data_IF_547215416095
#
_entry.id   IF_547215416095
#
_cell.length_a   1.000
_cell.length_b   1.000
_cell.length_c   1.000
_cell.angle_alpha   90.00
_cell.angle_beta   90.00
_cell.angle_gamma   90.00
#
_symmetry.space_group_name_H-M   'P 1'
#
loop_
_entity.id
_entity.type
_entity.pdbx_description
1 polymer ?
#
# COMPACT_ATOMS: atom_id res chain seq x y z
N UNK A 1 -12.07 -15.36 -2.88
CA UNK A 1 -12.81 -14.26 -3.63
C UNK A 1 -12.44 -12.77 -3.13
N UNK A 2 -12.63 -11.74 -3.76
CA UNK A 2 -12.25 -10.70 -3.23
C UNK A 2 -13.45 -9.29 -2.74
N UNK A 3 -13.72 -9.60 -1.34
CA UNK A 3 -14.18 -9.05 -0.76
C UNK A 3 -14.65 -7.27 -1.26
N UNK A 4 -14.76 -6.78 -1.86
CA UNK A 4 -13.93 -5.27 -2.03
C UNK A 4 -15.64 -4.49 -2.78
N UNK A 5 -15.48 -3.33 -2.71
CA UNK A 5 -16.41 -2.40 -3.37
C UNK A 5 -15.89 -1.07 -3.63
N UNK A 6 -15.84 -0.94 -4.86
CA UNK A 6 -15.31 0.78 -5.39
C UNK A 6 -16.49 1.62 -5.69
N UNK A 7 -16.39 2.34 -4.96
CA UNK A 7 -17.73 3.59 -5.45
C UNK A 7 -17.29 4.64 -6.03
N UNK A 8 -18.06 5.38 -6.93
CA UNK A 8 -17.60 6.70 -7.32
C UNK A 8 -18.62 7.31 -6.87
N UNK A 9 -18.30 8.59 -5.78
CA UNK A 9 -19.36 9.33 -5.39
C UNK A 9 -19.30 10.96 -6.17
N UNK A 10 -20.34 11.14 -6.64
CA UNK A 10 -20.95 12.27 -7.17
C UNK A 10 -21.85 13.30 -6.53
N UNK A 11 -22.05 14.36 -6.73
CA UNK A 11 -23.28 15.10 -6.52
C UNK A 11 -24.33 14.87 -6.62
N UNK A 12 -25.32 15.45 -5.92
CA UNK A 12 -26.94 14.59 -5.66
C UNK A 12 -27.60 14.83 -7.56
N UNK A 13 -28.22 13.71 -7.76
CA UNK A 13 -28.58 13.74 -9.38
C UNK A 13 -29.44 15.04 -10.00
N UNK A 14 -30.17 15.63 -8.60
CA UNK A 14 -30.70 17.02 -8.96
C UNK A 14 -29.67 18.14 -9.28
N UNK A 15 -28.85 17.86 -9.02
CA UNK A 15 -27.56 18.80 -9.54
C UNK A 15 -26.73 18.44 -10.81
N UNK A 16 -27.58 17.40 -11.43
CA UNK A 16 -26.68 17.07 -12.65
C UNK A 16 -27.74 17.98 -14.25
N UNK A 17 -26.74 18.02 -14.87
CA UNK A 17 -27.79 18.78 -16.38
C UNK A 17 -28.18 17.51 -17.19
N UNK A 18 -29.40 17.95 -17.65
CA UNK A 18 -29.56 16.69 -18.45
C UNK A 18 -28.61 16.18 -19.54
N UNK A 19 -28.92 14.56 -19.70
CA UNK A 19 -27.90 13.89 -20.43
C UNK A 19 -26.93 13.69 -19.32
N UNK A 20 -26.19 14.50 -18.59
CA UNK A 20 -24.90 14.03 -18.13
C UNK A 20 -24.57 12.85 -16.89
N UNK A 21 -25.78 12.56 -16.59
CA UNK A 21 -25.78 10.99 -15.66
C UNK A 21 -25.72 10.01 -16.75
N UNK A 22 -26.20 9.96 -18.31
CA UNK A 22 -26.07 8.72 -18.81
C UNK A 22 -24.63 9.16 -19.37
N UNK A 23 -23.79 10.15 -19.63
CA UNK A 23 -23.08 10.16 -20.24
C UNK A 23 -21.63 9.51 -18.98
N UNK A 24 -21.82 9.94 -18.01
CA UNK A 24 -20.98 9.40 -16.59
C UNK A 24 -21.19 8.19 -16.80
N UNK A 25 -22.51 7.06 -16.74
CA UNK A 25 -22.88 6.31 -16.54
C UNK A 25 -22.10 5.23 -17.73
N UNK A 26 -22.11 6.00 -19.06
CA UNK A 26 -21.02 4.74 -19.90
C UNK A 26 -20.07 5.09 -19.79
N UNK A 27 -19.45 6.04 -19.42
CA UNK A 27 -17.88 6.14 -19.30
C UNK A 27 -17.37 5.48 -17.89
N UNK A 28 -18.15 5.20 -16.94
CA UNK A 28 -17.74 4.45 -16.30
C UNK A 28 -18.11 2.70 -16.45
N UNK A 29 -18.99 2.40 -16.82
CA UNK A 29 -18.92 1.16 -17.33
C UNK A 29 -17.76 0.31 -18.16
N UNK A 30 -17.04 1.25 -19.17
CA UNK A 30 -15.87 1.12 -19.79
C UNK A 30 -15.17 0.74 -18.58
N UNK A 31 -14.97 1.41 -17.61
CA UNK A 31 -13.82 1.90 -16.51
C UNK A 31 -13.98 0.77 -15.34
N UNK A 32 -15.05 0.11 -14.87
CA UNK A 32 -15.58 -0.76 -14.16
C UNK A 32 -15.62 -2.28 -14.98
N UNK A 33 -14.98 -2.52 -15.91
CA UNK A 33 -14.79 -3.88 -16.90
C UNK A 33 -13.71 -4.89 -16.13
N UNK A 34 -12.79 -3.84 -15.96
CA UNK A 34 -11.25 -4.13 -15.44
C UNK A 34 -11.25 -4.86 -13.83
N UNK A 35 -12.18 -4.03 -12.97
CA UNK A 35 -12.30 -4.13 -11.62
C UNK A 35 -13.32 -5.39 -11.45
N UNK A 36 -14.44 -5.40 -12.09
CA UNK A 36 -15.39 -6.18 -12.32
C UNK A 36 -14.70 -7.91 -12.46
N UNK A 37 -13.47 -7.91 -13.55
CA UNK A 37 -13.21 -9.39 -13.64
C UNK A 37 -12.46 -9.62 -12.78
N UNK A 38 -12.09 -8.53 -11.51
CA UNK A 38 -11.46 -9.12 -10.42
C UNK A 38 -12.27 -9.36 -9.46
N UNK A 39 -13.78 -9.28 -9.51
CA UNK A 39 -14.33 -9.67 -8.55
C UNK A 39 -14.61 -8.74 -7.36
N UNK A 40 -14.34 -7.44 -8.01
CA UNK A 40 -14.69 -5.95 -7.43
C UNK A 40 -16.02 -5.47 -7.21
N UNK A 41 -16.77 -5.47 -6.48
CA UNK A 41 -18.26 -4.79 -6.85
C UNK A 41 -18.03 -3.57 -7.37
N UNK A 42 -18.69 -3.34 -8.55
CA UNK A 42 -18.40 -1.58 -8.76
C UNK A 42 -19.63 -0.40 -8.54
N UNK A 43 -19.79 0.85 -7.92
CA UNK A 43 -21.23 1.05 -7.91
C UNK A 43 -21.07 2.77 -7.90
N UNK A 44 -22.41 3.07 -7.59
CA UNK A 44 -22.30 5.02 -7.70
C UNK A 44 -22.99 5.27 -6.82
N UNK A 45 -22.47 6.26 -5.65
CA UNK A 45 -23.15 6.89 -4.46
C UNK A 45 -23.24 8.39 -4.81
N UNK A 46 -24.58 8.65 -4.88
CA UNK A 46 -24.98 10.44 -5.21
C UNK A 46 -24.97 10.67 -3.39
N UNK A 47 -24.65 11.53 -2.82
CA UNK A 47 -24.13 12.55 -1.46
C UNK A 47 -23.93 13.77 -1.77
N UNK A 48 -25.38 14.55 -0.84
CA UNK A 48 -25.17 15.74 -0.65
C UNK A 48 -24.16 16.38 0.35
N UNK A 49 -23.87 15.54 1.09
CA UNK A 49 -22.77 15.88 1.96
C UNK A 49 -22.74 15.05 2.60
N UNK A 50 -21.74 14.97 3.76
CA UNK A 50 -20.70 13.85 4.48
C UNK A 50 -21.90 12.89 5.31
N UNK A 51 -22.88 13.79 5.69
CA UNK A 51 -23.60 12.95 6.50
C UNK A 51 -24.48 11.71 6.11
N UNK A 52 -25.04 12.63 4.66
CA UNK A 52 -25.88 11.45 3.60
C UNK A 52 -24.42 10.15 3.04
N UNK A 53 -23.45 10.74 2.62
CA UNK A 53 -22.47 9.72 2.40
C UNK A 53 -22.48 8.77 3.49
N UNK A 54 -21.76 9.06 4.36
CA UNK A 54 -21.95 8.20 5.67
C UNK A 54 -22.76 7.29 5.71
N UNK A 55 -24.14 7.68 6.31
CA UNK A 55 -25.30 6.99 6.21
C UNK A 55 -25.63 6.39 4.71
N UNK A 56 -25.20 6.47 3.47
CA UNK A 56 -25.38 5.20 2.41
C UNK A 56 -24.37 4.16 2.54
N UNK A 57 -23.17 4.71 3.02
CA UNK A 57 -22.24 3.75 2.95
C UNK A 57 -22.46 2.90 4.46
N UNK A 58 -22.61 2.91 5.63
CA UNK A 58 -22.88 2.00 6.89
C UNK A 58 -24.08 1.57 6.03
N UNK A 59 -25.23 1.94 5.54
CA UNK A 59 -26.43 1.25 5.47
C UNK A 59 -25.96 -0.08 4.26
N UNK A 60 -25.04 0.07 3.30
CA UNK A 60 -24.32 -0.45 1.67
C UNK A 60 -23.47 -1.64 3.00
N UNK A 61 -22.92 -1.24 4.05
CA UNK A 61 -22.20 -1.98 4.66
C UNK A 61 -22.78 -3.45 5.42
N UNK A 62 -24.22 -2.43 6.13
CA UNK A 62 -24.98 -3.54 6.85
C UNK A 62 -25.83 -4.34 6.03
N UNK A 63 -26.18 -4.00 4.64
CA UNK A 63 -26.90 -5.28 4.05
C UNK A 63 -25.60 -5.85 2.68
N UNK A 64 -24.54 -5.73 2.70
CA UNK A 64 -23.90 -6.34 1.76
C UNK A 64 -22.48 -6.54 2.87
N UNK A 65 -22.40 -7.48 4.06
CA UNK A 65 -21.08 -7.52 4.66
C UNK A 65 -20.45 -7.97 3.77
N UNK A 66 -20.67 -8.96 3.47
CA UNK A 66 -19.46 -9.89 2.43
C UNK A 66 -18.94 -8.74 2.13
N UNK A 67 -19.40 -8.16 1.28
CA UNK A 67 -18.55 -7.54 -0.16
C UNK A 67 -18.10 -6.25 0.52
N UNK A 68 -18.38 -5.87 1.00
CA UNK A 68 -18.17 -4.62 1.41
C UNK A 68 -17.13 -4.41 2.56
N UNK A 69 -16.41 -5.43 2.99
CA UNK A 69 -15.18 -5.61 4.16
C UNK A 69 -14.32 -4.53 3.40
N UNK A 70 -13.55 -4.42 2.45
CA UNK A 70 -12.68 -3.46 1.90
C UNK A 70 -13.61 -2.29 0.58
N UNK A 71 -13.87 -0.84 1.47
CA UNK A 71 -14.43 -0.19 0.50
C UNK A 71 -13.35 0.86 0.12
N UNK A 72 -13.66 1.15 -1.40
CA UNK A 72 -12.73 1.95 -2.03
C UNK A 72 -14.04 2.65 -2.56
N UNK A 73 -13.15 4.38 -2.29
CA UNK A 73 -13.93 5.49 -2.88
C UNK A 73 -13.44 6.31 -3.72
N UNK A 74 -13.60 6.89 -5.02
CA UNK A 74 -13.18 7.83 -5.95
C UNK A 74 -14.34 9.17 -5.47
N UNK A 75 -13.49 10.09 -5.46
CA UNK A 75 -14.41 11.14 -5.86
C UNK A 75 -13.72 12.30 -6.18
N UNK A 76 -14.08 14.00 -6.96
CA UNK A 76 -13.90 14.70 -7.56
C UNK A 76 -14.32 16.15 -7.11
N UNK A 77 -14.05 16.99 -7.60
CA UNK A 77 -14.76 18.15 -6.93
C UNK A 77 -15.02 18.59 -5.34
N UNK A 78 -16.42 19.44 -5.61
CA UNK A 78 -17.06 19.24 -4.54
C UNK A 78 -17.31 17.86 -4.17
N UNK A 79 -17.32 16.76 -4.28
CA UNK A 79 -17.55 15.25 -3.88
C UNK A 79 -16.46 15.02 -3.22
N UNK A 80 -15.00 14.88 -3.91
CA UNK A 80 -13.69 15.22 -2.93
C UNK A 80 -13.99 15.90 -1.44
N UNK A 81 -14.35 16.79 -1.48
CA UNK A 81 -14.97 17.56 -0.22
C UNK A 81 -15.87 16.74 0.83
N UNK A 82 -16.61 16.52 0.34
CA UNK A 82 -17.66 15.67 1.13
C UNK A 82 -17.03 14.35 1.67
N UNK A 83 -16.31 13.43 0.32
CA UNK A 83 -15.91 12.19 1.14
C UNK A 83 -14.87 12.45 1.92
N UNK A 84 -13.95 13.46 1.77
CA UNK A 84 -12.83 13.90 3.02
C UNK A 84 -13.07 14.58 4.30
N UNK A 85 -14.29 15.28 4.72
CA UNK A 85 -15.14 15.59 5.52
C UNK A 85 -15.64 14.12 6.21
N UNK A 86 -16.31 12.97 5.42
CA UNK A 86 -16.88 11.87 5.47
C UNK A 86 -15.50 10.98 6.36
N UNK A 87 -14.31 10.77 5.65
CA UNK A 87 -13.51 10.01 6.15
C UNK A 87 -12.57 10.48 7.06
N UNK A 88 -12.65 11.72 7.54
CA UNK A 88 -12.41 12.87 8.67
C UNK A 88 -13.19 12.14 9.79
N UNK A 89 -14.15 11.99 9.70
CA UNK A 89 -15.58 11.67 10.76
C UNK A 89 -15.67 9.77 11.00
N UNK A 90 -15.15 9.35 9.94
CA UNK A 90 -15.55 7.89 10.27
C UNK A 90 -14.50 7.27 9.20
N UNK A 91 -13.28 6.99 9.70
CA UNK A 91 -12.64 6.84 8.86
C UNK A 91 -12.25 4.94 8.01
N UNK A 92 -12.87 4.67 9.52
CA UNK A 92 -13.49 3.00 9.26
C UNK A 92 -14.34 2.34 8.37
N UNK A 93 -15.08 3.04 7.81
CA UNK A 93 -15.44 3.02 6.70
C UNK A 93 -14.73 2.30 5.54
N UNK A 94 -13.68 3.38 5.22
CA UNK A 94 -13.04 3.13 4.00
C UNK A 94 -11.74 2.91 4.45
N UNK A 95 -11.65 1.39 2.93
CA UNK A 95 -9.72 0.87 2.92
C UNK A 95 -9.27 1.58 2.13
N UNK A 96 -9.98 2.30 1.19
CA UNK A 96 -8.95 3.56 0.13
C UNK A 96 -9.86 4.26 -0.48
N UNK A 97 -9.16 5.89 -0.60
CA UNK A 97 -9.88 6.79 -1.10
C UNK A 97 -8.98 7.58 -2.17
N UNK A 98 -9.87 8.12 -3.24
CA UNK A 98 -9.10 8.62 -3.89
C UNK A 98 -9.56 10.28 -4.35
N UNK A 99 -9.08 11.20 -4.36
CA UNK A 99 -9.41 12.24 -4.22
C UNK A 99 -8.37 13.17 -5.47
N UNK A 100 -9.39 13.32 -6.26
CA UNK A 100 -9.44 13.53 -7.42
C UNK A 100 -9.77 15.23 -7.77
N UNK A 101 -8.80 16.28 -7.73
CA UNK A 101 -9.18 17.68 -8.47
C UNK A 101 -9.82 18.14 -7.91
N UNK A 102 -9.82 18.04 -6.42
CA UNK A 102 -11.09 18.80 -5.36
C UNK A 102 -10.88 20.12 -5.20
N UNK A 103 -12.35 20.46 -4.84
CA UNK A 103 -12.51 21.82 -4.59
C UNK A 103 -11.55 22.67 -4.11
N UNK A 104 -10.40 23.94 -4.05
CA UNK A 104 -9.69 24.46 -3.57
C UNK A 104 -10.37 24.79 -2.19
N UNK A 105 -10.95 26.02 -1.83
CA UNK A 105 -11.40 26.37 -0.70
C UNK A 105 -12.34 25.10 0.37
N UNK A 106 -12.85 24.74 0.11
CA UNK A 106 -13.91 23.88 0.58
C UNK A 106 -12.85 22.83 1.36
N UNK A 107 -11.69 22.02 0.35
CA UNK A 107 -10.84 20.76 0.83
C UNK A 107 -9.96 21.62 2.23
N UNK A 108 -9.36 22.43 1.72
CA UNK A 108 -8.39 23.18 2.81
C UNK A 108 -9.13 23.37 4.23
N UNK A 109 -10.48 22.94 4.50
CA UNK A 109 -11.09 23.26 5.98
C UNK A 109 -10.85 21.72 6.67
N UNK A 110 -10.34 20.44 5.74
CA UNK A 110 -10.42 19.19 6.32
C UNK A 110 -9.39 18.53 6.26
N UNK A 111 -8.64 18.21 7.74
CA UNK A 111 -7.59 17.50 8.06
C UNK A 111 -7.88 16.18 8.11
N UNK A 112 -7.15 15.36 7.59
CA UNK A 112 -6.95 13.59 7.91
C UNK A 112 -7.01 13.23 9.23
N UNK A 113 -7.91 12.31 9.17
CA UNK A 113 -8.02 11.12 10.83
C UNK A 113 -6.76 11.12 10.67
N UNK A 114 -6.53 10.68 12.32
CA UNK A 114 -5.05 10.05 12.73
C UNK A 114 -5.27 8.87 12.21
N UNK A 115 -6.11 7.87 12.04
CA UNK A 115 -6.20 6.79 11.03
C UNK A 115 -6.57 6.79 9.95
N UNK A 116 -5.93 7.32 9.07
CA UNK A 116 -5.94 7.41 7.58
C UNK A 116 -6.10 6.35 6.47
N UNK A 117 -7.43 6.02 5.87
CA UNK A 117 -7.17 5.15 4.97
C UNK A 117 -6.05 5.04 3.90
N UNK A 118 -6.02 4.14 2.88
CA UNK A 118 -5.07 4.37 2.52
C UNK A 118 -5.46 5.51 1.19
N UNK A 119 -4.70 6.65 0.80
CA UNK A 119 -5.21 7.66 0.73
C UNK A 119 -4.22 7.94 -1.40
N UNK A 120 -5.06 8.06 -2.47
CA UNK A 120 -4.29 8.34 -3.54
C UNK A 120 -5.13 10.49 -3.83
N UNK A 121 -4.06 11.36 -4.08
CA UNK A 121 -4.64 12.52 -4.22
C UNK A 121 -4.26 12.81 -5.70
N UNK A 122 -5.28 13.06 -6.88
CA UNK A 122 -4.27 13.43 -8.18
C UNK A 122 -5.14 14.82 -8.02
N UNK A 123 -3.79 15.90 -8.43
CA UNK A 123 -3.95 16.98 -9.07
C UNK A 123 -3.42 17.85 -10.28
N UNK A 124 -4.12 18.32 -11.14
CA UNK A 124 -3.11 18.95 -12.15
C UNK A 124 -2.27 19.74 -11.96
N UNK A 125 -1.26 19.90 -12.56
CA UNK A 125 0.39 20.45 -12.18
C UNK A 125 -0.04 21.82 -12.26
N UNK A 126 -1.12 22.71 -13.13
CA UNK A 126 -1.42 24.10 -12.50
C UNK A 126 -2.10 24.43 -11.31
N UNK A 127 -2.50 23.48 -10.44
CA UNK A 127 -3.60 23.80 -9.46
C UNK A 127 -2.83 24.60 -8.49
N UNK A 128 -3.42 25.12 -7.43
CA UNK A 128 -2.62 25.92 -6.26
C UNK A 128 -2.00 25.08 -5.35
N UNK A 129 -1.14 25.86 -4.94
CA UNK A 129 0.34 25.52 -3.83
C UNK A 129 -0.26 24.97 -2.53
N UNK A 130 -1.54 25.73 -1.78
CA UNK A 130 -1.96 25.29 -0.87
C UNK A 130 -2.59 24.34 -0.91
N UNK A 131 -3.47 24.11 -1.73
CA UNK A 131 -3.89 22.39 -2.45
C UNK A 131 -3.40 21.49 -2.60
N UNK A 132 -2.22 21.93 -2.90
CA UNK A 132 -0.96 20.73 -3.00
C UNK A 132 -0.17 20.39 -1.87
N UNK A 133 -0.20 21.60 -0.81
CA UNK A 133 0.43 20.85 0.68
C UNK A 133 -0.57 20.41 1.45
N UNK A 134 -2.29 20.66 0.97
CA UNK A 134 -3.21 19.76 2.11
C UNK A 134 -2.95 18.54 1.41
N UNK A 135 -3.53 17.98 0.29
CA UNK A 135 -2.96 16.92 -0.65
C UNK A 135 -2.13 16.08 -0.01
N UNK A 136 -0.71 16.79 -0.24
CA UNK A 136 0.24 16.17 0.60
C UNK A 136 0.31 15.66 2.17
N UNK A 137 -0.50 16.29 3.22
CA UNK A 137 -0.62 16.26 4.20
C UNK A 137 -1.35 14.82 4.49
N UNK A 138 -2.33 14.90 3.30
CA UNK A 138 -3.39 13.42 3.62
C UNK A 138 -2.52 12.17 3.05
N UNK A 139 -1.81 12.53 2.23
CA UNK A 139 -0.83 11.46 1.56
C UNK A 139 0.27 10.86 2.62
N UNK A 140 0.46 12.09 3.41
CA UNK A 140 1.59 11.84 4.62
C UNK A 140 0.92 11.15 5.92
N UNK A 141 -0.43 10.92 6.36
CA UNK A 141 -0.88 10.77 7.08
C UNK A 141 -1.42 9.31 6.92
N UNK A 142 -1.67 8.84 5.69
CA UNK A 142 -1.76 7.93 5.35
C UNK A 142 -0.92 7.00 5.32
N UNK A 143 0.56 7.23 5.28
CA UNK A 143 1.70 6.37 5.56
C UNK A 143 1.76 6.34 6.64
N UNK A 144 1.21 6.89 8.14
CA UNK A 144 1.80 6.51 9.60
C UNK A 144 1.53 5.01 9.82
N UNK A 145 1.17 4.04 8.67
CA UNK A 145 0.96 2.97 9.50
C UNK A 145 1.94 1.85 9.69
N UNK A 146 2.15 0.98 10.38
CA UNK A 146 3.29 0.00 10.77
C UNK A 146 3.72 -1.12 9.38
N UNK A 147 2.54 -1.28 8.79
CA UNK A 147 2.96 -2.19 8.03
C UNK A 147 3.90 -1.70 6.48
N UNK A 148 5.11 -2.26 5.84
CA UNK A 148 6.36 -1.88 5.15
C UNK A 148 5.46 -1.21 3.53
N UNK A 149 4.41 -1.72 3.62
CA UNK A 149 3.99 -1.53 2.31
C UNK A 149 3.13 -0.40 2.30
N UNK A 150 2.41 0.47 3.52
CA UNK A 150 1.20 0.85 3.54
C UNK A 150 2.43 2.11 3.91
N UNK A 151 3.70 2.24 4.65
CA UNK A 151 4.20 3.05 4.79
C UNK A 151 4.88 3.83 3.40
N UNK A 152 4.97 2.95 2.02
CA UNK A 152 5.20 3.43 0.97
C UNK A 152 4.07 3.95 0.33
N UNK A 153 3.11 3.29 0.39
CA UNK A 153 1.98 2.51 -0.88
C UNK A 153 0.19 3.36 -0.01
N UNK A 154 0.63 3.56 1.19
CA UNK A 154 -0.03 3.92 2.14
C UNK A 154 -1.05 5.30 1.54
N UNK A 155 -0.12 6.38 1.18
CA UNK A 155 -0.58 7.58 0.94
C UNK A 155 -0.04 7.84 -0.84
N UNK A 156 -0.56 8.40 -1.75
CA UNK A 156 0.28 8.59 -3.11
C UNK A 156 -0.06 10.25 -3.75
N UNK A 157 0.43 11.22 -4.28
CA UNK A 157 0.52 12.61 -4.63
C UNK A 157 1.03 12.42 -5.66
N UNK A 158 0.09 12.62 -6.89
CA UNK A 158 -0.22 12.61 -8.46
C UNK A 158 -0.05 13.45 -8.81
N UNK A 159 0.72 14.66 -9.62
CA UNK A 159 0.57 15.74 -10.58
C UNK A 159 0.87 15.43 -11.88
N UNK A 160 -0.64 15.61 -12.87
CA UNK A 160 -1.11 15.49 -14.24
C UNK A 160 -1.06 16.31 -14.87
N UNK A 161 -0.89 16.69 -16.17
CA UNK A 161 -0.64 17.77 -17.11
C UNK A 161 -2.54 17.84 -17.79
N UNK A 162 -3.31 19.47 -17.24
CA UNK A 162 -4.70 19.72 -17.29
C UNK A 162 -4.49 19.77 -18.94
N UNK A 163 -3.45 20.20 -19.84
CA UNK A 163 -3.82 20.37 -21.42
C UNK A 163 -3.89 19.07 -22.29
N UNK A 164 -3.81 17.86 -21.42
CA UNK A 164 -3.76 16.44 -22.38
C UNK A 164 -5.37 15.86 -22.01
N UNK A 165 -6.03 16.79 -21.10
CA UNK A 165 -7.55 16.13 -19.98
C UNK A 165 -7.14 15.35 -18.76
N UNK A 166 -7.95 14.90 -18.11
CA UNK A 166 -7.87 13.75 -17.72
C UNK A 166 -7.53 13.01 -18.09
N UNK A 167 -6.24 12.29 -19.35
CA UNK A 167 -5.55 11.56 -19.83
C UNK A 167 -6.14 10.50 -19.64
N UNK A 168 -6.09 9.21 -20.48
CA UNK A 168 -6.46 7.68 -19.42
C UNK A 168 -5.24 7.52 -18.71
N UNK A 169 -4.01 7.89 -19.08
CA UNK A 169 -3.00 7.80 -17.99
C UNK A 169 -2.99 8.24 -16.57
N UNK A 170 -3.78 9.21 -16.01
CA UNK A 170 -4.48 9.63 -14.80
C UNK A 170 -5.49 8.64 -14.01
N UNK A 171 -6.37 8.80 -14.83
CA UNK A 171 -7.37 7.14 -14.84
C UNK A 171 -6.90 6.01 -14.11
N UNK A 172 -6.00 5.61 -15.38
CA UNK A 172 -5.38 3.98 -15.30
C UNK A 172 -4.57 4.26 -14.05
N UNK A 173 -3.83 5.07 -13.66
CA UNK A 173 -2.81 5.00 -12.81
C UNK A 173 -3.88 5.31 -11.68
N UNK A 174 -4.64 5.82 -11.21
CA UNK A 174 -5.72 5.34 -10.21
C UNK A 174 -6.27 4.55 -10.11
N UNK A 175 -6.54 3.86 -11.32
CA UNK A 175 -6.90 2.41 -11.12
C UNK A 175 -6.35 1.22 -10.80
N UNK A 176 -4.80 1.59 -11.50
CA UNK A 176 -3.44 0.64 -11.00
C UNK A 176 -3.23 0.35 -9.56
N UNK A 177 -3.20 1.70 -8.55
CA UNK A 177 -2.86 2.15 -7.44
C UNK A 177 -3.73 1.33 -6.60
N UNK A 178 -5.61 1.41 -7.09
CA UNK A 178 -6.70 0.55 -6.88
C UNK A 178 -6.34 -0.71 -6.39
N UNK A 179 -5.90 -1.60 -7.78
CA UNK A 179 -5.22 -2.54 -7.99
C UNK A 179 -4.39 -3.19 -6.82
N UNK A 180 -3.44 -2.61 -6.46
CA UNK A 180 -2.37 -2.72 -6.02
C UNK A 180 -2.59 -2.94 -4.43
N UNK A 181 -3.64 -1.97 -4.16
CA UNK A 181 -3.83 -2.09 -2.88
C UNK A 181 -4.92 -3.22 -2.58
N UNK A 182 -5.29 -3.68 -3.39
CA UNK A 182 -6.43 -4.98 -3.17
C UNK A 182 -5.62 -6.35 -3.01
N UNK A 183 -4.31 -6.59 -3.64
CA UNK A 183 -3.63 -7.55 -3.88
C UNK A 183 -2.87 -7.34 -2.34
N UNK A 184 -2.21 -6.55 -1.84
CA UNK A 184 -1.75 -6.64 -0.68
C UNK A 184 -3.00 -6.99 0.95
N UNK A 185 -4.28 -6.74 0.31
CA UNK A 185 -5.54 -6.79 1.17
C UNK A 185 -5.58 -8.54 1.19
N UNK A 186 -5.28 -8.88 0.39
CA UNK A 186 -5.71 -10.58 0.15
C UNK A 186 -4.23 -11.25 0.96
N UNK A 187 -3.15 -10.54 0.81
CA UNK A 187 -1.97 -11.17 1.80
C UNK A 187 -1.65 -11.18 3.03
N UNK A 188 -2.54 -9.79 4.09
CA UNK A 188 -2.43 -9.85 4.84
C UNK A 188 -2.89 -10.36 6.00
N UNK A 189 -4.50 -10.90 5.13
CA UNK A 189 -5.46 -11.50 5.73
C UNK A 189 -4.67 -13.41 5.76
N UNK A 190 -4.19 -13.36 5.12
CA UNK A 190 -3.29 -14.84 5.08
C UNK A 190 -2.19 -15.09 5.77
N UNK A 191 -1.78 -14.23 6.17
CA UNK A 191 -0.81 -13.78 7.40
C UNK A 191 -1.06 -13.69 8.88
N UNK A 192 -2.15 -13.27 9.25
CA UNK A 192 -3.21 -12.71 10.67
C UNK A 192 -3.45 -14.10 10.82
N UNK A 193 -4.23 -15.01 9.89
CA UNK A 193 -4.59 -16.19 10.02
C UNK A 193 -3.87 -17.07 10.64
N UNK A 194 -2.79 -16.96 10.54
CA UNK A 194 -1.28 -18.28 10.62
C UNK A 194 -0.79 -17.77 11.75
N UNK A 195 -0.85 -16.54 12.17
CA UNK A 195 -0.35 -15.63 13.34
C UNK A 195 -1.07 -16.37 14.78
N UNK A 196 -2.86 -16.50 14.48
CA UNK A 196 -3.36 -16.48 15.50
C UNK A 196 -3.82 -17.95 15.77
N UNK A 197 -3.36 -18.85 14.99
CA UNK A 197 -3.34 -20.36 15.44
C UNK A 197 -2.15 -20.73 16.14
N UNK A 198 -0.93 -19.89 16.48
CA UNK A 198 0.74 -20.41 16.96
C UNK A 198 0.37 -19.58 18.71
N UNK A 199 -0.60 -19.52 19.55
CA UNK A 199 -0.55 -19.34 21.00
C UNK A 199 -1.10 -20.62 21.47
N UNK A 200 -0.51 -21.34 22.41
CA UNK A 200 -0.75 -22.02 23.48
C UNK A 200 -1.37 -23.13 23.61
N UNK A 201 -0.55 -24.20 23.49
CA UNK A 201 -1.06 -25.20 23.88
C UNK A 201 -0.30 -25.85 24.57
N UNK A 202 0.42 -26.04 25.99
CA UNK A 202 1.24 -26.81 26.65
C UNK A 202 0.20 -27.23 27.88
N UNK A 203 -0.19 -28.52 28.39
CA UNK A 203 0.58 -29.58 28.63
C UNK A 203 -0.29 -30.70 28.78
N UNK A 204 0.07 -31.97 28.79
CA UNK A 204 0.46 -32.71 29.22
C UNK A 204 0.21 -34.15 28.71
N UNK A 205 1.97 -34.80 29.35
CA UNK A 205 2.83 -36.32 29.37
C UNK A 205 1.64 -37.40 29.05
N UNK A 206 2.30 -38.14 28.51
CA UNK A 206 1.86 -39.67 28.61
C UNK A 206 2.58 -40.52 26.98
N UNK A 207 3.48 -41.46 27.31
CA UNK A 207 3.95 -42.66 26.70
C UNK A 207 4.24 -43.14 25.27
N UNK A 208 5.96 -43.17 25.16
CA UNK A 208 6.44 -44.13 24.55
C UNK A 208 6.05 -45.16 23.08
N UNK A 209 6.80 -45.41 22.44
CA UNK A 209 6.76 -46.55 21.71
C UNK A 209 6.91 -46.08 19.87
N UNK A 210 8.33 -46.00 19.49
CA UNK A 210 8.82 -46.75 18.03
C UNK A 210 8.88 -46.06 16.90
N UNK A 211 9.87 -46.07 16.41
CA UNK A 211 10.53 -46.18 15.33
C UNK A 211 9.89 -46.06 14.04
N UNK A 212 10.20 -45.43 13.35
CA UNK A 212 10.69 -45.70 11.94
C UNK A 212 10.88 -44.54 10.93
N UNK A 213 12.66 -44.88 10.59
CA UNK A 213 13.26 -43.99 9.39
C UNK A 213 12.68 -44.77 8.08
N UNK A 214 12.24 -43.62 7.38
CA UNK A 214 12.36 -43.54 5.94
C UNK A 214 12.85 -41.95 5.19
N UNK A 215 14.13 -42.20 4.91
CA UNK A 215 14.63 -41.29 4.03
C UNK A 215 14.04 -40.82 2.91
N UNK A 216 13.48 -39.89 2.14
CA UNK A 216 13.04 -39.46 0.91
C UNK A 216 13.56 -38.36 1.06
N UNK A 217 15.07 -38.28 -0.01
CA UNK A 217 16.09 -36.71 -0.03
C UNK A 217 14.92 -36.57 -1.26
N UNK A 218 14.85 -35.08 -1.05
CA UNK A 218 14.08 -34.50 -2.61
C UNK A 218 15.20 -32.97 -1.71
N UNK A 219 15.74 -33.06 -3.17
CA UNK A 219 16.69 -31.65 -3.54
C UNK A 219 16.92 -30.50 -2.55
N UNK A 220 18.04 -29.99 -2.49
CA UNK A 220 18.15 -28.91 -1.58
C UNK A 220 17.52 -28.27 -2.15
N UNK A 221 16.47 -27.20 -1.63
CA UNK A 221 16.25 -25.71 -2.01
C UNK A 221 17.28 -24.84 -2.88
N UNK A 222 16.87 -24.58 -3.48
CA UNK A 222 17.99 -23.22 -4.71
C UNK A 222 17.85 -22.16 -3.68
N UNK A 223 17.53 -22.03 -2.92
CA UNK A 223 17.51 -20.37 -2.05
C UNK A 223 18.42 -20.90 -0.67
N UNK A 224 18.56 -22.23 0.00
CA UNK A 224 19.46 -22.10 0.74
C UNK A 224 21.01 -22.40 0.46
N UNK A 225 21.17 -22.55 -0.56
CA UNK A 225 22.45 -21.97 -1.76
C UNK A 225 22.60 -21.06 -1.89
N UNK A 226 21.59 -20.18 -2.22
CA UNK A 226 21.89 -18.85 -2.01
C UNK A 226 22.16 -17.94 -0.86
N UNK A 227 21.62 -18.11 0.21
CA UNK A 227 22.38 -17.82 1.44
C UNK A 227 23.15 -18.45 1.89
N UNK A 228 23.87 -19.76 1.56
CA UNK A 228 25.18 -20.07 1.53
C UNK A 228 26.42 -19.43 1.12
N UNK A 229 25.90 -18.92 0.42
CA UNK A 229 26.59 -18.21 -1.00
C UNK A 229 26.96 -16.69 -0.76
N UNK A 230 26.14 -15.78 0.05
CA UNK A 230 26.06 -14.71 -0.07
C UNK A 230 27.32 -14.89 1.54
N UNK A 231 27.05 -16.14 2.47
CA UNK A 231 27.65 -16.33 3.67
C UNK A 231 29.65 -16.08 2.94
N UNK A 232 29.41 -16.92 2.26
CA UNK A 232 30.74 -17.36 1.47
C UNK A 232 31.74 -15.62 0.81
N UNK A 233 30.90 -15.14 0.29
CA UNK A 233 31.45 -13.90 -0.28
C UNK A 233 31.53 -12.65 0.61
N UNK A 234 30.81 -13.00 1.95
CA UNK A 234 31.13 -12.24 2.70
C UNK A 234 32.47 -12.56 3.59
N UNK A 235 33.55 -13.19 3.45
CA UNK A 235 34.52 -12.97 4.12
C UNK A 235 35.60 -12.51 3.73
N UNK A 236 35.51 -11.20 3.69
CA UNK A 236 37.10 -10.49 2.57
C UNK A 236 36.77 -9.29 2.52
N UNK A 237 36.21 -8.76 2.86
CA UNK A 237 36.17 -6.77 2.72
C UNK A 237 35.73 -6.33 4.16
N UNK A 238 36.81 -5.55 4.43
CA UNK A 238 36.89 -4.45 5.10
C UNK A 238 35.96 -3.31 4.72
N UNK A 239 35.07 -2.62 5.88
CA UNK A 239 34.28 -1.70 5.92
C UNK A 239 35.06 -0.31 5.92
N UNK A 240 35.12 0.44 4.64
CA UNK A 240 35.72 1.95 4.63
C UNK A 240 34.15 2.46 4.66
N UNK A 241 34.60 3.42 5.33
CA UNK A 241 33.30 5.13 5.69
C UNK A 241 33.58 5.82 4.85
N UNK A 242 32.55 5.87 4.38
CA UNK A 242 32.61 7.67 3.18
C UNK A 242 31.72 8.20 3.66
N UNK A 243 32.55 9.16 4.19
CA UNK A 243 31.74 10.59 4.47
C UNK A 243 31.61 11.44 3.49
N UNK A 244 30.13 12.21 3.76
CA UNK A 244 29.99 13.80 3.54
C UNK A 244 28.67 13.87 2.08
N UNK A 245 27.92 14.67 2.30
CA UNK A 245 26.36 15.24 1.22
C UNK A 245 25.61 15.43 2.15
N UNK A 246 25.19 16.61 3.06
CA UNK A 246 24.46 16.76 3.83
C UNK A 246 22.97 17.33 3.01
N UNK A 247 22.24 16.69 2.74
CA UNK A 247 20.33 17.05 3.08
C UNK A 247 20.08 16.29 4.04
N UNK A 248 19.56 16.79 5.59
CA UNK A 248 19.45 17.13 6.96
C UNK A 248 17.58 16.35 6.95
N UNK A 249 17.30 15.04 6.31
CA UNK A 249 16.13 14.71 6.28
C UNK A 249 16.38 13.93 8.22
N UNK A 250 15.58 14.39 9.07
CA UNK A 250 15.21 13.60 10.74
C UNK A 250 15.12 12.44 10.33
N UNK A 251 16.30 11.38 10.56
CA UNK A 251 16.93 9.94 9.84
C UNK A 251 16.38 9.14 11.14
N UNK A 252 15.59 9.73 12.02
CA UNK A 252 15.52 8.92 13.61
C UNK A 252 13.73 8.25 13.33
N UNK A 253 13.94 7.18 12.96
CA UNK A 253 12.77 6.26 13.23
C UNK A 253 11.89 5.78 12.08
N UNK A 254 12.76 5.62 10.82
CA UNK A 254 12.33 4.58 9.56
C UNK A 254 12.74 3.08 9.87
N UNK A 255 12.14 1.85 10.95
CA UNK A 255 12.25 0.61 11.01
C UNK A 255 12.29 -0.02 9.89
N UNK A 256 13.58 -0.48 9.73
CA UNK A 256 13.35 -1.62 8.42
C UNK A 256 13.33 -2.94 9.08
N UNK A 257 12.11 -3.77 9.39
CA UNK A 257 12.23 -4.75 9.78
C UNK A 257 11.42 -5.63 8.77
N UNK A 258 12.71 -6.56 7.83
CA UNK A 258 12.47 -7.97 7.30
C UNK A 258 13.08 -9.14 7.58
N UNK A 259 12.72 -9.75 6.94
CA UNK A 259 13.47 -11.52 7.13
C UNK A 259 14.62 -11.72 6.98
N UNK A 260 15.01 -10.80 6.00
CA UNK A 260 16.45 -11.06 5.02
C UNK A 260 17.41 -10.01 6.07
N UNK A 261 17.11 -9.20 6.53
CA UNK A 261 18.00 -8.22 7.69
C UNK A 261 18.40 -8.92 9.20
N UNK A 262 16.83 -9.55 9.58
CA UNK A 262 17.04 -10.61 10.63
C UNK A 262 17.79 -11.71 10.41
N UNK A 263 17.86 -12.48 9.72
CA UNK A 263 18.72 -13.83 9.45
C UNK A 263 20.09 -13.53 9.12
N UNK A 264 20.32 -12.54 8.37
CA UNK A 264 21.82 -11.60 7.99
C UNK A 264 22.13 -11.12 9.63
N UNK A 265 21.96 -10.37 10.51
CA UNK A 265 22.13 -10.37 11.69
C UNK A 265 22.17 -11.38 12.67
N UNK A 266 21.68 -12.16 12.71
CA UNK A 266 21.76 -13.61 13.40
C UNK A 266 22.78 -14.26 12.72
N UNK A 267 23.76 -14.00 11.50
CA UNK A 267 24.70 -14.76 10.95
C UNK A 267 25.58 -13.85 11.47
N UNK A 268 25.54 -12.84 11.21
CA UNK A 268 26.38 -11.28 11.40
C UNK A 268 26.02 -10.73 12.88
N UNK A 269 26.04 -11.07 14.13
CA UNK A 269 25.92 -9.94 15.01
C UNK A 269 27.04 -8.69 15.19
N UNK A 270 28.26 -8.84 14.84
CA UNK A 270 29.01 -7.50 14.46
C UNK A 270 28.48 -6.61 13.87
N UNK A 271 27.79 -6.89 12.78
CA UNK A 271 26.58 -5.47 12.10
C UNK A 271 25.49 -5.25 12.71
N UNK A 272 25.39 -5.04 13.77
CA UNK A 272 24.16 -4.85 14.84
C UNK A 272 23.98 -3.38 15.05
N UNK A 273 25.51 -3.04 14.73
CA UNK A 273 25.74 -1.36 14.97
C UNK A 273 25.58 -0.15 13.67
N UNK A 274 25.29 -1.52 12.57
CA UNK A 274 24.83 -0.66 11.34
C UNK A 274 23.88 -0.10 10.89
N UNK A 275 23.68 0.66 10.34
CA UNK A 275 22.04 0.86 9.58
C UNK A 275 21.93 0.39 8.74
N UNK A 276 20.20 -0.17 9.02
CA UNK A 276 19.65 -1.24 8.58
C UNK A 276 19.41 -0.55 7.21
N UNK A 277 19.26 0.69 6.81
CA UNK A 277 19.19 0.78 4.95
C UNK A 277 20.28 0.78 4.91
N UNK A 278 21.59 0.72 5.43
CA UNK A 278 22.71 0.81 4.54
C UNK A 278 23.00 -0.70 3.95
N UNK A 279 22.99 -2.04 5.28
CA UNK A 279 22.78 -3.25 5.16
C UNK A 279 21.96 -3.40 3.93
N UNK A 280 20.46 -3.26 3.59
CA UNK A 280 19.82 -3.57 2.85
C UNK A 280 20.29 -3.31 1.47
N UNK A 281 20.78 -1.82 1.35
CA UNK A 281 21.35 -1.50 -0.07
C UNK A 281 22.71 -2.36 -0.44
N UNK A 282 23.66 -3.06 0.67
CA UNK A 282 24.28 -4.03 0.28
C UNK A 282 23.83 -4.96 -0.21
N UNK A 283 23.41 -5.95 0.94
CA UNK A 283 23.20 -6.80 0.30
C UNK A 283 21.87 -7.24 -0.77
N UNK A 284 21.12 -6.16 -1.16
CA UNK A 284 20.76 -6.02 -2.47
C UNK A 284 21.12 -5.64 -3.42
N UNK A 285 22.05 -4.81 -3.77
CA UNK A 285 23.16 -5.13 -4.46
C UNK A 285 24.17 -6.30 -5.18
N UNK A 286 24.20 -6.93 -3.78
CA UNK A 286 24.68 -8.52 -4.31
C UNK A 286 23.82 -9.52 -4.65
N UNK A 287 22.96 -9.04 -3.97
CA UNK A 287 21.73 -10.19 -4.92
C UNK A 287 21.09 -9.68 -6.42
N UNK A 288 21.48 -8.15 -6.77
CA UNK A 288 21.09 -7.75 -8.09
C UNK A 288 22.28 -8.44 -8.96
N UNK A 289 24.16 -8.34 -8.52
CA UNK A 289 24.92 -8.95 -9.17
C UNK A 289 24.84 -10.19 -9.81
N UNK A 290 23.86 -11.27 -7.91
CA UNK A 290 24.27 -12.36 -8.88
C UNK A 290 22.76 -12.72 -9.48
N UNK A 291 22.20 -12.11 -9.97
CA UNK A 291 20.57 -12.17 -10.46
C UNK A 291 19.60 -12.79 -9.46
N UNK A 292 19.98 -13.08 -8.44
CA UNK A 292 19.39 -13.69 -7.67
C UNK A 292 17.96 -13.14 -6.80
N UNK A 293 18.14 -11.68 -7.21
CA UNK A 293 17.24 -10.93 -6.08
C UNK A 293 15.92 -10.70 -6.45
N UNK A 294 15.66 -11.11 -7.20
CA UNK A 294 13.83 -11.57 -7.66
C UNK A 294 13.19 -12.81 -6.95
N UNK A 295 14.68 -13.98 -7.05
CA UNK A 295 14.34 -15.16 -5.94
C UNK A 295 14.27 -15.10 -4.75
N UNK A 296 15.17 -14.28 -4.46
CA UNK A 296 15.24 -13.71 -2.80
C UNK A 296 13.24 -12.80 -2.75
N UNK A 297 12.94 -11.88 -3.61
CA UNK A 297 11.92 -11.22 -3.27
C UNK A 297 10.73 -12.44 -3.03
N UNK A 298 10.94 -13.15 -4.26
CA UNK A 298 9.65 -14.36 -3.61
C UNK A 298 9.75 -15.11 -2.20
N UNK A 299 10.47 -14.75 -1.43
CA UNK A 299 10.83 -15.07 0.12
C UNK A 299 10.44 -14.28 0.60
N UNK A 300 11.39 -12.84 0.63
CA UNK A 300 10.81 -11.71 1.64
C UNK A 300 11.16 -10.41 1.11
N UNK A 301 9.44 -10.41 0.04
CA UNK A 301 8.89 -9.37 -0.43
C UNK A 301 9.26 -7.78 0.23
N UNK A 302 9.35 -7.91 1.60
CA UNK A 302 9.26 -6.97 1.94
C UNK A 302 11.01 -6.49 2.07
N UNK A 303 11.84 -6.98 2.19
CA UNK A 303 13.29 -7.00 1.58
C UNK A 303 13.49 -6.27 0.33
N UNK A 304 12.85 -7.22 -1.05
CA UNK A 304 12.72 -6.43 -2.12
C UNK A 304 12.36 -5.35 -2.49
N UNK A 305 11.20 -4.82 -1.65
CA UNK A 305 10.58 -3.86 -2.07
C UNK A 305 11.50 -2.73 -1.07
N UNK A 306 12.11 -2.91 0.07
CA UNK A 306 12.90 -1.73 0.61
C UNK A 306 14.23 -1.40 -0.01
N UNK A 307 14.65 -2.53 -0.73
CA UNK A 307 16.23 -2.49 -1.51
C UNK A 307 15.87 -1.57 -2.77
N UNK A 308 14.35 -2.17 -3.21
CA UNK A 308 14.45 -0.97 -4.29
C UNK A 308 14.15 0.25 -4.53
N UNK A 309 13.12 0.43 -3.51
CA UNK A 309 12.78 1.49 -3.27
C UNK A 309 14.20 2.73 -2.28
N UNK A 310 15.13 2.32 -1.69
CA UNK A 310 16.25 2.97 -1.53
C UNK A 310 17.23 3.30 -2.55
N UNK A 311 17.05 2.26 -3.30
CA UNK A 311 18.03 2.47 -4.96
C UNK A 311 17.61 3.47 -5.46
N UNK A 312 16.41 3.80 -5.72
CA UNK A 312 15.88 4.82 -6.10
C UNK A 312 15.74 6.12 -5.47
N UNK A 313 15.45 5.91 -4.59
CA UNK A 313 16.18 6.95 -3.76
C UNK A 313 18.08 7.37 -4.15
N UNK A 314 18.59 6.08 -3.92
CA UNK A 314 20.14 7.14 -4.12
C UNK A 314 20.06 7.54 -5.51
N UNK A 315 19.21 6.85 -6.66
CA UNK A 315 19.61 7.11 -7.74
C UNK A 315 19.05 8.05 -8.91
N UNK A 316 18.45 9.19 -7.73
CA UNK A 316 17.52 10.23 -7.89
C UNK A 316 18.59 11.53 -7.33
N UNK A 317 19.43 12.77 -8.53
CA UNK A 317 20.23 13.54 -8.49
C UNK A 317 19.50 14.74 -7.40
#
# INVERSE_FOLDING_TARGET
>A
MVNAIFLHVFPPKRKMAEGELSSIRRQLEGQFVSLLERGVGCGIIYAANEVELISAVEKLRLEEATLSAHLFSWASGESAHHLAKAVSKRPELWATVVFDSPDTESFLEVSPPSECPKSLCLMPMDGQVELASKMIEWARASRQNVSPFTVRMGGLFHLYSAEIGHSHAGLAFGYAYLIDCLKHIGNSEGEASQASLSIESKHTSGDEFSDHNYFNQTKPDSAEAVFEELKRLSSGQTWASASDGELVFSEDSVSFDCQVLRDYRAIKPELDAVRDKDLILHLGSELEKLGTLEAMGKKDEVFLLYYKSLRELESSP
#
